data_IF_418295547517
#
_entry.id   IF_418295547517
#
_cell.length_a   1.000
_cell.length_b   1.000
_cell.length_c   1.000
_cell.angle_alpha   90.00
_cell.angle_beta   90.00
_cell.angle_gamma   90.00
#
_symmetry.space_group_name_H-M   'P 1'
#
loop_
_entity.id
_entity.type
_entity.pdbx_description
1 polymer ?
#
# COMPACT_ATOMS: atom_id res chain seq x y z
N UNK A 1 9.79 -0.05 3.95
CA UNK A 1 9.10 -0.25 4.57
C UNK A 1 7.74 0.26 4.27
N UNK A 2 6.52 -0.59 4.22
CA UNK A 2 5.05 -0.49 4.00
C UNK A 2 4.93 0.43 5.20
N UNK A 3 5.23 -0.28 6.38
CA UNK A 3 4.27 -0.22 7.77
C UNK A 3 4.82 2.05 8.23
N UNK A 4 5.82 2.06 7.76
CA UNK A 4 6.50 3.33 7.66
C UNK A 4 5.31 4.42 6.62
N UNK A 5 5.08 4.36 6.06
CA UNK A 5 4.51 4.49 4.85
C UNK A 5 3.21 4.76 5.99
N UNK A 6 2.40 3.84 6.38
CA UNK A 6 1.01 3.67 7.25
C UNK A 6 1.27 4.97 8.73
N UNK A 7 2.10 5.01 8.84
CA UNK A 7 2.38 5.77 10.10
C UNK A 7 2.54 7.26 9.60
N UNK A 8 3.44 7.69 8.36
CA UNK A 8 3.30 9.18 7.52
C UNK A 8 2.17 9.38 7.38
N UNK A 9 1.09 8.25 6.95
CA UNK A 9 -0.41 9.19 6.50
C UNK A 9 -1.16 8.99 7.32
N UNK A 10 -0.92 8.61 8.65
CA UNK A 10 -2.16 8.92 9.99
C UNK A 10 -1.07 10.09 10.36
N UNK A 11 0.17 10.26 10.43
CA UNK A 11 0.76 11.74 10.94
C UNK A 11 0.07 12.73 9.85
N UNK A 12 -0.59 12.43 8.88
CA UNK A 12 -0.68 13.71 7.52
C UNK A 12 -2.67 14.05 7.80
N UNK A 13 -2.98 12.24 8.47
CA UNK A 13 -4.21 12.81 9.06
C UNK A 13 -4.70 13.35 9.84
N UNK A 14 -3.85 13.75 11.05
CA UNK A 14 -3.96 14.28 11.92
C UNK A 14 -3.67 15.66 11.65
N UNK A 15 -2.69 16.31 10.99
CA UNK A 15 -3.28 17.35 10.61
C UNK A 15 -4.14 18.34 9.87
N UNK A 16 -5.68 17.48 9.67
CA UNK A 16 -6.71 17.87 8.72
C UNK A 16 -6.52 18.87 7.89
N UNK A 17 -6.00 17.66 7.15
CA UNK A 17 -5.72 19.00 5.51
C UNK A 17 -7.07 18.94 4.89
N UNK A 18 -7.08 20.30 4.29
CA UNK A 18 -8.63 20.59 3.42
C UNK A 18 -7.86 20.15 2.09
N UNK A 19 -7.48 19.96 1.51
CA UNK A 19 -6.90 19.62 0.26
C UNK A 19 -5.58 18.63 0.02
N UNK A 20 -5.52 17.77 -0.63
CA UNK A 20 -4.10 16.88 -0.99
C UNK A 20 -3.48 17.45 -2.11
N UNK A 21 -2.60 17.55 -2.66
CA UNK A 21 -1.81 17.91 -4.28
C UNK A 21 -0.52 16.14 -3.86
N UNK A 22 -1.56 15.43 -4.87
CA UNK A 22 -0.68 14.04 -4.98
C UNK A 22 0.44 13.78 -5.73
N UNK A 23 -0.25 14.60 -6.77
CA UNK A 23 0.34 14.69 -8.30
C UNK A 23 0.32 16.23 -8.96
N UNK A 24 0.57 16.11 -10.27
CA UNK A 24 0.58 17.26 -11.62
C UNK A 24 -1.18 17.04 -12.37
N UNK A 25 -1.98 17.70 -11.63
CA UNK A 25 -3.29 17.77 -11.69
C UNK A 25 -4.22 16.35 -11.13
N UNK A 26 -3.62 16.39 -9.75
CA UNK A 26 -3.96 15.55 -8.82
C UNK A 26 -4.46 15.58 -7.31
N UNK A 27 -5.79 16.66 -7.78
CA UNK A 27 -6.09 17.49 -7.00
C UNK A 27 -7.49 16.70 -5.35
N UNK A 28 -7.25 16.14 -4.19
CA UNK A 28 -8.10 15.47 -3.67
C UNK A 28 -8.40 16.69 -2.69
N UNK A 29 -10.02 16.73 -2.46
CA UNK A 29 -10.98 17.80 -2.00
C UNK A 29 -11.36 17.19 -1.22
N UNK A 30 -11.45 16.03 -0.62
CA UNK A 30 -12.13 15.30 0.26
C UNK A 30 -11.11 14.16 1.04
N UNK A 31 -9.97 14.62 1.77
CA UNK A 31 -8.64 14.39 2.25
C UNK A 31 -8.81 13.38 3.30
N UNK A 32 -9.75 13.61 4.27
CA UNK A 32 -9.74 13.08 5.28
C UNK A 32 -10.34 11.68 5.07
N UNK A 33 -11.48 11.67 4.18
CA UNK A 33 -12.00 10.37 4.10
C UNK A 33 -10.92 9.45 2.93
N UNK A 34 -10.43 10.52 2.11
CA UNK A 34 -9.45 9.49 1.35
C UNK A 34 -7.98 9.37 1.63
N UNK A 35 -7.62 9.48 3.11
CA UNK A 35 -6.70 9.02 3.70
C UNK A 35 -7.43 8.08 4.06
N UNK A 36 -8.54 8.16 5.05
CA UNK A 36 -8.92 7.09 6.17
C UNK A 36 -9.30 5.85 5.49
N UNK A 37 -9.49 6.00 4.01
CA UNK A 37 -9.61 5.13 3.43
C UNK A 37 -8.26 3.85 2.77
N UNK A 38 -7.49 4.91 2.29
CA UNK A 38 -5.94 4.54 1.96
C UNK A 38 -4.96 3.95 3.28
N UNK A 39 -5.27 4.33 4.29
CA UNK A 39 -4.72 3.66 5.47
C UNK A 39 -5.23 2.36 5.84
N UNK A 40 -6.70 2.41 5.85
CA UNK A 40 -7.23 0.97 5.97
C UNK A 40 -7.14 0.25 5.21
N UNK A 41 -7.18 0.46 4.31
CA UNK A 41 -6.81 -0.56 3.16
C UNK A 41 -5.19 -1.11 3.18
N UNK A 42 -4.35 -0.47 3.41
CA UNK A 42 -3.11 -0.55 3.46
C UNK A 42 -2.77 -1.13 4.52
N UNK A 43 -3.62 -1.31 6.05
CA UNK A 43 -3.47 -1.93 7.25
C UNK A 43 -3.78 -3.38 6.88
N UNK A 44 -4.87 -3.51 6.24
CA UNK A 44 -6.00 -4.53 6.35
C UNK A 44 -4.93 -5.44 5.20
N UNK A 45 -4.63 -4.89 3.66
CA UNK A 45 -3.49 -5.53 3.38
C UNK A 45 -2.10 -6.38 3.71
N UNK A 46 -1.37 -5.73 4.31
CA UNK A 46 -0.56 -5.79 5.43
C UNK A 46 -0.83 -6.96 6.83
N UNK A 47 -1.97 -6.94 6.93
CA UNK A 47 -2.49 -8.05 7.99
C UNK A 47 -2.62 -9.34 7.50
N UNK A 48 -3.40 -9.30 5.72
CA UNK A 48 -3.06 -10.82 4.91
C UNK A 48 -2.25 -10.58 4.82
N UNK A 49 -1.16 -10.20 4.23
CA UNK A 49 -0.14 -10.79 3.70
C UNK A 49 1.37 -11.50 4.74
N UNK A 50 1.19 -10.70 6.21
CA UNK A 50 1.49 -11.25 7.18
C UNK A 50 1.15 -12.79 7.80
N UNK A 51 -0.55 -12.56 7.43
CA UNK A 51 -1.38 -13.84 7.55
C UNK A 51 -0.66 -14.91 6.59
N UNK A 52 -0.84 -14.90 5.40
CA UNK A 52 -0.08 -15.69 4.32
C UNK A 52 1.17 -16.33 4.69
N UNK A 53 2.00 -15.21 4.79
CA UNK A 53 3.89 -14.90 5.28
C UNK A 53 3.72 -16.31 6.37
N UNK A 54 2.77 -15.99 7.15
CA UNK A 54 2.55 -17.20 8.37
C UNK A 54 2.39 -18.59 7.92
N UNK A 55 1.74 -18.69 7.22
CA UNK A 55 1.63 -19.82 6.48
C UNK A 55 2.63 -20.68 5.73
N UNK A 56 3.61 -19.77 5.63
CA UNK A 56 4.96 -20.34 4.52
C UNK A 56 4.64 -19.93 3.10
N UNK A 57 4.45 -19.41 3.09
CA UNK A 57 3.53 -18.67 1.22
C UNK A 57 5.29 -17.55 1.06
N UNK A 58 5.20 -17.90 -0.09
CA UNK A 58 6.46 -17.17 -0.38
C UNK A 58 5.86 -15.47 -0.89
N UNK A 59 6.78 -14.24 -0.94
CA UNK A 59 6.08 -13.02 -1.47
C UNK A 59 5.85 -13.32 -2.77
N UNK A 60 6.37 -14.11 -4.14
CA UNK A 60 5.01 -14.07 -5.34
C UNK A 60 3.81 -14.97 -5.15
N UNK A 61 4.01 -15.81 -4.55
CA UNK A 61 2.38 -16.61 -4.38
C UNK A 61 1.51 -16.12 -3.43
N UNK A 62 1.63 -15.08 -2.16
CA UNK A 62 1.14 -13.93 -2.09
C UNK A 62 1.00 -13.07 -2.91
N UNK A 63 1.64 -12.55 -3.49
CA UNK A 63 1.22 -11.36 -4.71
C UNK A 63 0.23 -12.03 -5.56
N UNK A 64 0.41 -13.10 -6.44
CA UNK A 64 -0.72 -13.99 -7.06
C UNK A 64 -1.68 -14.28 -6.40
N UNK A 65 -1.66 -14.60 -5.23
CA UNK A 65 -3.17 -14.91 -4.38
C UNK A 65 -3.89 -13.63 -4.27
N UNK A 66 -3.60 -12.28 -3.83
CA UNK A 66 -4.20 -11.19 -3.48
C UNK A 66 -4.46 -10.34 -4.53
N UNK A 67 -3.46 -10.34 -6.09
CA UNK A 67 -3.70 -8.90 -6.72
C UNK A 67 -3.95 -9.98 -8.15
N UNK A 68 -3.19 -11.33 -8.23
CA UNK A 68 -3.68 -11.61 -9.23
C UNK A 68 -2.38 -11.26 -10.72
N UNK A 69 -3.01 -11.57 -11.89
CA UNK A 69 -1.93 -11.05 -12.76
C UNK A 69 -1.32 -9.17 -12.16
N UNK A 70 0.38 -9.45 -12.54
CA UNK A 70 0.90 -7.67 -12.15
C UNK A 70 0.57 -6.85 -13.42
N UNK A 71 -0.55 -6.55 -13.70
CA UNK A 71 -0.80 -5.30 -14.50
C UNK A 71 -0.12 -3.89 -14.10
N UNK A 72 0.17 -3.79 -13.09
CA UNK A 72 1.04 -2.56 -12.67
C UNK A 72 2.68 -2.55 -12.65
N UNK A 73 2.81 -3.49 -12.79
CA UNK A 73 4.23 -4.01 -13.08
C UNK A 73 4.31 -3.64 -14.89
N UNK A 74 3.56 -4.02 -15.42
CA UNK A 74 3.01 -3.98 -16.67
C UNK A 74 3.10 -2.40 -17.72
N UNK A 75 2.47 -1.88 -16.85
CA UNK A 75 2.20 -0.58 -16.87
C UNK A 75 3.54 0.52 -16.74
N UNK A 76 4.18 0.03 -15.31
CA UNK A 76 4.85 0.75 -14.65
C UNK A 76 6.55 0.12 -15.13
N UNK A 77 6.81 -0.26 -16.09
CA UNK A 77 7.75 -1.14 -16.74
C UNK A 77 8.40 -1.68 -15.84
N UNK A 78 7.71 -2.43 -14.47
CA UNK A 78 8.82 -3.08 -12.94
C UNK A 78 8.86 -1.77 -12.43
N UNK A 79 8.66 -0.59 -12.69
CA UNK A 79 8.80 0.26 -11.03
C UNK A 79 7.92 -0.18 -10.01
N UNK A 80 6.50 -0.63 -10.17
CA UNK A 80 5.79 -1.09 -9.21
C UNK A 80 5.54 -3.02 -9.32
N UNK A 81 5.95 -3.45 -8.53
CA UNK A 81 5.43 -4.54 -8.58
C UNK A 81 4.64 -5.47 -7.20
N UNK A 82 3.48 -6.08 -7.81
CA UNK A 82 2.77 -6.74 -6.62
C UNK A 82 3.93 -7.65 -5.73
N UNK A 83 4.84 -8.08 -6.43
CA UNK A 83 5.39 -8.96 -5.09
C UNK A 83 6.31 -7.50 -4.73
N UNK A 84 6.87 -6.94 -5.09
CA UNK A 84 7.87 -5.50 -3.98
C UNK A 84 7.01 -5.17 -3.29
N UNK A 85 5.80 -5.03 -3.73
CA UNK A 85 4.80 -4.74 -2.99
C UNK A 85 4.44 -5.55 -1.42
N UNK A 86 4.54 -6.83 -1.58
CA UNK A 86 4.77 -7.77 -0.69
C UNK A 86 5.27 -7.52 -0.10
N UNK A 87 6.71 -7.67 -0.49
CA UNK A 87 8.07 -7.88 0.35
C UNK A 87 8.30 -6.50 0.99
N UNK A 88 7.72 -5.33 0.79
CA UNK A 88 7.51 -4.06 1.41
C UNK A 88 7.19 -4.45 2.85
N UNK A 89 6.44 -5.37 3.20
CA UNK A 89 5.45 -5.65 4.47
C UNK A 89 6.08 -6.68 4.90
N UNK A 90 6.98 -7.58 4.21
CA UNK A 90 7.84 -8.28 5.15
C UNK A 90 9.22 -7.91 5.49
N UNK A 91 10.12 -7.09 4.88
CA UNK A 91 11.05 -6.26 5.76
C UNK A 91 10.64 -6.06 6.89
N UNK A 92 11.18 -7.05 7.82
CA UNK A 92 11.83 -6.41 8.87
C UNK A 92 12.89 -5.26 9.27
N UNK A 93 12.64 -4.04 9.44
CA UNK A 93 13.56 -2.85 9.62
C UNK A 93 14.58 -3.39 10.84
#
# INVERSE_FOLDING_TARGET
NQWKTIISLKKIKELMPRVLLTAPEYIITEPSTMLEKTIQYLEETGQRIRALSSKGLSPAEIAEQLFGEDIAAQITEGQFSSENFVNSYLKTD
#
